data_IF_061126735032
#
_entry.id   IF_061126735032
#
_cell.length_a   1.000
_cell.length_b   1.000
_cell.length_c   1.000
_cell.angle_alpha   90.00
_cell.angle_beta   90.00
_cell.angle_gamma   90.00
#
_symmetry.space_group_name_H-M   'P 1'
#
loop_
_entity.id
_entity.type
_entity.pdbx_description
1 polymer ?
#
# COMPACT_ATOMS: atom_id res chain seq x y z
N UNK A 1 -46.20 -34.33 -23.60
CA UNK A 1 -44.75 -34.21 -22.80
C UNK A 1 -44.84 -34.20 -20.98
N UNK A 2 -44.73 -34.96 -20.14
CA UNK A 2 -45.16 -35.49 -18.85
C UNK A 2 -44.92 -34.42 -17.77
N UNK A 3 -45.51 -34.71 -16.71
CA UNK A 3 -45.31 -33.63 -15.44
C UNK A 3 -43.74 -33.87 -14.83
N UNK A 4 -43.23 -35.01 -15.56
CA UNK A 4 -41.75 -35.09 -14.97
C UNK A 4 -40.92 -34.91 -15.62
N UNK A 5 -41.64 -34.75 -17.15
CA UNK A 5 -39.99 -33.83 -17.59
C UNK A 5 -39.46 -31.92 -17.39
N UNK A 6 -41.08 -32.01 -17.32
CA UNK A 6 -41.37 -29.97 -16.51
C UNK A 6 -40.36 -29.93 -14.96
N UNK A 7 -40.17 -30.90 -14.30
CA UNK A 7 -39.83 -31.57 -12.91
C UNK A 7 -38.25 -31.53 -13.37
N UNK A 8 -37.82 -32.11 -13.83
CA UNK A 8 -36.33 -32.37 -14.04
C UNK A 8 -35.85 -31.15 -14.90
N UNK A 9 -36.54 -30.38 -16.04
CA UNK A 9 -36.01 -28.78 -16.08
C UNK A 9 -35.98 -28.62 -14.76
N UNK A 10 -37.31 -28.03 -14.05
CA UNK A 10 -36.74 -27.11 -13.05
C UNK A 10 -35.73 -27.59 -12.19
N UNK A 11 -35.61 -28.62 -11.78
CA UNK A 11 -33.88 -28.95 -10.99
C UNK A 11 -33.18 -28.59 -11.67
N UNK A 12 -32.70 -28.84 -13.00
CA UNK A 12 -31.60 -28.76 -13.89
C UNK A 12 -31.02 -27.22 -13.80
N UNK A 13 -32.46 -26.17 -14.34
CA UNK A 13 -32.30 -24.91 -13.44
C UNK A 13 -31.85 -24.42 -12.30
N UNK A 14 -32.44 -24.98 -11.48
CA UNK A 14 -32.12 -24.42 -10.25
C UNK A 14 -30.53 -25.20 -9.54
N UNK A 15 -30.00 -25.86 -10.23
CA UNK A 15 -28.44 -26.47 -9.83
C UNK A 15 -27.89 -25.69 -10.80
N UNK A 16 -27.99 -25.02 -12.11
CA UNK A 16 -27.38 -24.02 -12.70
C UNK A 16 -27.26 -22.75 -11.47
N UNK A 17 -28.15 -22.31 -11.65
CA UNK A 17 -28.66 -21.21 -10.79
C UNK A 17 -27.55 -21.01 -9.16
N UNK A 18 -27.76 -22.13 -8.74
CA UNK A 18 -26.76 -22.48 -7.36
C UNK A 18 -25.51 -22.91 -7.64
N UNK A 19 -24.68 -23.58 -8.83
CA UNK A 19 -23.34 -23.41 -9.09
C UNK A 19 -23.16 -22.32 -9.77
N UNK A 20 -24.17 -21.67 -10.24
CA UNK A 20 -23.49 -19.80 -10.98
C UNK A 20 -23.18 -18.78 -9.78
N UNK A 21 -23.74 -18.98 -8.37
CA UNK A 21 -23.80 -18.16 -7.27
C UNK A 21 -22.47 -18.77 -6.90
N UNK A 22 -22.50 -19.84 -6.14
CA UNK A 22 -21.43 -20.49 -5.90
C UNK A 22 -19.80 -19.85 -6.54
N UNK A 23 -19.67 -19.72 -8.36
CA UNK A 23 -18.62 -19.89 -8.63
C UNK A 23 -18.27 -17.77 -8.48
N UNK A 24 -19.54 -17.70 -8.33
CA UNK A 24 -19.61 -15.68 -8.43
C UNK A 24 -18.95 -16.07 -6.79
N UNK A 25 -19.53 -16.22 -5.79
CA UNK A 25 -19.09 -15.98 -4.66
C UNK A 25 -17.49 -16.29 -4.14
N UNK A 26 -16.58 -17.62 -4.47
CA UNK A 26 -15.91 -17.99 -4.93
C UNK A 26 -14.93 -16.67 -5.65
N UNK A 27 -15.38 -16.10 -6.47
CA UNK A 27 -14.51 -15.30 -6.84
C UNK A 27 -14.44 -14.05 -6.53
N UNK A 28 -15.63 -13.99 -5.64
CA UNK A 28 -15.44 -12.41 -5.19
C UNK A 28 -14.56 -12.93 -4.22
N UNK A 29 -14.09 -13.66 -3.05
CA UNK A 29 -13.64 -13.93 -2.15
C UNK A 29 -12.51 -13.74 -2.65
N UNK A 30 -11.73 -14.65 -3.55
CA UNK A 30 -10.42 -14.37 -4.47
C UNK A 30 -10.20 -13.45 -4.32
N UNK A 31 -10.91 -12.53 -5.06
CA UNK A 31 -11.03 -10.83 -5.70
C UNK A 31 -10.80 -10.13 -4.07
N UNK A 32 -11.40 -10.43 -3.50
CA UNK A 32 -11.45 -9.59 -1.96
C UNK A 32 -9.62 -9.96 -1.31
N UNK A 33 -9.63 -11.23 -1.02
CA UNK A 33 -8.14 -11.45 -0.67
C UNK A 33 -6.99 -10.91 -1.62
N UNK A 34 -7.35 -11.20 -2.92
CA UNK A 34 -6.00 -10.12 -3.41
C UNK A 34 -5.94 -8.67 -3.64
N UNK A 35 -6.62 -8.30 -3.16
CA UNK A 35 -7.07 -6.59 -2.81
C UNK A 35 -6.55 -6.39 -1.59
N UNK A 36 -6.43 -7.40 -0.62
CA UNK A 36 -6.66 -7.10 0.88
C UNK A 36 -5.02 -7.29 0.80
N UNK A 37 -4.23 -8.20 0.16
CA UNK A 37 -2.94 -8.48 -0.43
C UNK A 37 -2.18 -7.48 -1.07
N UNK A 38 -2.53 -6.62 -1.70
CA UNK A 38 -2.16 -6.29 -2.45
C UNK A 38 -2.35 -4.66 -2.08
N UNK A 39 -3.43 -3.71 -1.36
CA UNK A 39 -3.18 -3.11 -0.37
C UNK A 39 -2.44 -3.04 0.37
N UNK A 40 -2.59 -3.90 1.27
CA UNK A 40 -1.58 -4.41 2.60
C UNK A 40 0.16 -4.51 2.02
N UNK A 41 0.27 -4.75 1.10
CA UNK A 41 1.69 -4.25 0.48
C UNK A 41 2.30 -2.98 -0.31
N UNK A 42 1.13 -2.46 -0.73
CA UNK A 42 1.28 -0.68 -0.60
C UNK A 42 1.43 0.06 0.24
N UNK A 43 0.70 -0.58 1.26
CA UNK A 43 1.08 0.35 2.88
C UNK A 43 2.66 -0.13 3.37
N UNK A 44 2.91 -1.31 3.16
CA UNK A 44 4.10 -1.48 3.63
C UNK A 44 5.27 -0.71 2.88
N UNK A 45 5.40 -0.80 1.65
CA UNK A 45 5.79 -0.19 0.36
C UNK A 45 5.97 1.10 1.34
N UNK A 46 4.62 1.94 1.12
CA UNK A 46 5.24 3.31 1.58
C UNK A 46 5.47 3.63 2.84
N UNK A 47 5.44 2.77 3.96
CA UNK A 47 5.98 2.77 5.37
C UNK A 47 7.62 2.69 4.98
N UNK A 48 8.38 1.72 4.53
CA UNK A 48 9.46 1.42 4.53
C UNK A 48 10.10 2.57 3.23
N UNK A 49 9.43 3.41 2.37
CA UNK A 49 9.87 4.41 1.44
C UNK A 49 9.91 5.80 2.52
N UNK A 50 8.92 6.17 3.68
CA UNK A 50 8.90 6.91 4.65
C UNK A 50 9.86 6.90 5.32
N UNK A 51 10.25 5.56 6.19
CA UNK A 51 11.45 5.31 6.63
C UNK A 51 12.63 5.82 6.29
N UNK A 52 12.91 5.22 4.80
CA UNK A 52 14.08 5.92 3.96
C UNK A 52 14.30 7.12 3.75
N UNK A 53 13.09 7.65 3.20
CA UNK A 53 13.20 9.48 2.96
C UNK A 53 13.36 9.85 4.27
N UNK A 54 13.25 9.80 5.57
CA UNK A 54 13.20 10.44 7.00
C UNK A 54 14.79 9.92 7.33
N UNK A 55 15.39 8.97 7.24
CA UNK A 55 17.01 8.56 7.22
C UNK A 55 17.69 9.17 6.28
N UNK A 56 17.21 9.44 5.28
CA UNK A 56 18.16 10.48 4.11
C UNK A 56 18.27 12.29 4.61
N UNK A 57 16.87 12.62 4.70
CA UNK A 57 16.52 13.67 5.58
C UNK A 57 17.50 14.06 6.70
N UNK A 58 17.48 13.10 7.74
CA UNK A 58 18.44 12.94 8.75
C UNK A 58 20.07 13.22 8.40
N UNK A 59 20.38 12.46 7.48
CA UNK A 59 21.69 12.19 7.27
C UNK A 59 22.23 13.66 6.41
N UNK A 60 20.97 14.02 5.69
CA UNK A 60 21.32 15.43 4.82
C UNK A 60 21.59 16.78 5.96
N UNK A 61 20.34 16.44 6.68
CA UNK A 61 20.69 17.47 8.16
C UNK A 61 21.86 17.41 9.02
N UNK A 62 22.27 16.56 9.12
CA UNK A 62 23.57 16.42 9.94
C UNK A 62 24.84 16.74 9.20
N UNK A 63 24.76 16.25 8.09
CA UNK A 63 25.66 16.82 6.94
C UNK A 63 26.19 18.61 6.62
N UNK A 64 24.98 19.05 6.37
CA UNK A 64 24.66 20.15 6.34
C UNK A 64 24.39 21.32 7.45
N UNK A 65 23.91 21.08 8.47
CA UNK A 65 23.57 21.79 9.94
C UNK A 65 24.38 21.08 10.78
N UNK A 66 24.96 20.18 11.00
CA UNK A 66 25.42 19.83 12.07
C UNK A 66 27.16 20.21 11.59
N UNK A 67 27.33 19.59 10.66
CA UNK A 67 28.79 19.31 10.12
C UNK A 67 29.07 20.36 9.39
N UNK A 68 28.08 21.53 9.02
CA UNK A 68 28.10 22.60 8.61
C UNK A 68 28.51 22.66 7.06
N UNK A 69 28.43 21.50 6.02
CA UNK A 69 28.92 21.23 4.89
C UNK A 69 28.07 22.08 4.06
N UNK A 70 28.92 22.85 2.84
CA UNK A 70 28.36 23.62 1.69
C UNK A 70 26.65 22.79 0.96
N UNK A 71 25.34 23.72 1.06
CA UNK A 71 24.62 22.12 0.35
C UNK A 71 24.82 22.11 -1.25
N UNK A 72 25.92 22.80 -2.02
CA UNK A 72 25.99 21.73 -3.27
C UNK A 72 27.26 21.07 -3.42
N UNK A 73 28.33 21.04 -1.75
CA UNK A 73 29.07 20.40 -1.80
C UNK A 73 28.88 18.86 -1.06
N UNK A 74 27.26 18.63 -0.20
CA UNK A 74 26.61 17.78 0.11
C UNK A 74 25.74 17.24 -1.06
N UNK A 75 25.39 17.89 -1.97
CA UNK A 75 24.64 17.17 -3.01
C UNK A 75 26.09 16.65 -4.23
N UNK A 76 26.98 16.96 -4.32
CA UNK A 76 27.79 16.47 -4.53
C UNK A 76 28.41 14.99 -4.42
N UNK A 77 28.43 15.02 -3.09
CA UNK A 77 28.88 13.37 -1.77
C UNK A 77 27.96 12.89 -1.68
N UNK A 78 26.77 13.14 -1.62
CA UNK A 78 25.46 12.32 -1.67
C UNK A 78 24.61 11.66 -3.01
N UNK A 79 25.29 12.54 -4.51
CA UNK A 79 24.63 12.25 -5.69
C UNK A 79 23.19 12.59 -5.65
N UNK A 80 23.69 13.90 -5.38
CA UNK A 80 22.04 14.07 -5.14
C UNK A 80 22.21 15.65 -5.80
N UNK A 81 20.58 16.35 -6.41
CA UNK A 81 20.50 17.37 -7.15
C UNK A 81 20.33 18.19 -6.08
N UNK A 82 20.81 19.53 -6.15
CA UNK A 82 21.51 20.78 -5.47
C UNK A 82 19.74 21.09 -4.88
N UNK A 83 18.99 20.80 -5.24
CA UNK A 83 17.46 21.02 -5.13
C UNK A 83 16.49 19.95 -4.16
N UNK A 84 16.86 18.72 -4.10
CA UNK A 84 17.00 17.82 -3.29
C UNK A 84 17.65 17.71 -1.95
N UNK A 85 18.66 17.74 -2.03
CA UNK A 85 19.43 18.29 -0.57
C UNK A 85 18.64 19.55 -0.03
N UNK A 86 18.33 20.39 -0.44
CA UNK A 86 17.30 21.83 -0.55
C UNK A 86 16.03 21.22 0.18
N UNK A 87 15.12 20.37 -0.35
CA UNK A 87 14.19 19.78 -0.04
C UNK A 87 14.17 18.60 1.39
N UNK A 88 15.08 18.22 1.29
CA UNK A 88 15.39 17.24 2.69
C UNK A 88 15.55 17.92 3.24
N UNK A 89 16.15 18.82 3.55
CA UNK A 89 17.14 19.43 4.63
C UNK A 89 16.08 20.55 5.00
N UNK A 90 14.22 20.91 4.69
CA UNK A 90 13.64 21.38 4.78
C UNK A 90 12.34 20.35 5.58
N UNK A 91 12.61 19.12 5.25
CA UNK A 91 11.49 17.53 6.07
C UNK A 91 11.98 17.94 7.24
N UNK A 92 11.14 17.94 8.17
CA UNK A 92 12.04 18.17 9.78
C UNK A 92 11.64 16.97 10.33
N UNK A 93 12.82 16.14 10.31
CA UNK A 93 12.60 14.49 10.99
C UNK A 93 11.62 14.32 11.89
N UNK A 94 11.09 15.07 12.47
CA UNK A 94 10.19 15.04 13.65
C UNK A 94 8.46 15.12 12.95
N UNK A 95 8.51 15.06 11.97
CA UNK A 95 7.14 14.75 11.37
C UNK A 95 6.59 13.26 11.21
N UNK A 96 6.95 12.42 12.46
CA UNK A 96 6.29 11.17 12.49
C UNK A 96 4.70 11.46 12.08
N UNK A 97 4.11 10.79 11.48
CA UNK A 97 2.57 10.72 11.00
C UNK A 97 1.84 10.49 12.59
N UNK A 98 0.77 10.84 12.82
CA UNK A 98 -0.01 10.70 14.09
C UNK A 98 -0.63 9.21 14.48
N UNK A 99 0.19 8.20 15.29
CA UNK A 99 0.09 6.93 15.58
C UNK A 99 -1.34 7.01 15.82
N UNK A 100 -2.38 6.86 15.00
CA UNK A 100 -3.79 6.23 15.40
C UNK A 100 -3.41 5.00 16.01
N UNK A 101 -3.57 5.10 17.51
CA UNK A 101 -4.06 4.35 18.55
C UNK A 101 -5.39 3.48 17.66
N UNK A 102 -5.48 2.44 17.34
CA UNK A 102 -6.63 1.31 17.33
C UNK A 102 -6.85 1.79 19.12
N UNK A 103 -7.44 2.13 19.42
CA UNK A 103 -8.07 1.66 20.93
C UNK A 103 -8.48 0.42 20.72
N UNK A 104 -8.85 -0.26 21.76
CA UNK A 104 -9.64 -1.98 21.68
C UNK A 104 -11.08 -1.78 22.27
N UNK A 105 -11.67 -2.67 21.14
CA UNK A 105 -12.82 -3.18 21.09
C UNK A 105 -14.03 -2.44 22.08
#
# INVERSE_FOLDING_TARGET
MTQTDRQAARRRVMERIVKRREELAEREVRIRAQVLAVSAAVLDRERAFADAERRISEAVHQLTVNDMVPVREAAALCGLEVREVKRLRRTRPDASPPVMSDGPA
#
